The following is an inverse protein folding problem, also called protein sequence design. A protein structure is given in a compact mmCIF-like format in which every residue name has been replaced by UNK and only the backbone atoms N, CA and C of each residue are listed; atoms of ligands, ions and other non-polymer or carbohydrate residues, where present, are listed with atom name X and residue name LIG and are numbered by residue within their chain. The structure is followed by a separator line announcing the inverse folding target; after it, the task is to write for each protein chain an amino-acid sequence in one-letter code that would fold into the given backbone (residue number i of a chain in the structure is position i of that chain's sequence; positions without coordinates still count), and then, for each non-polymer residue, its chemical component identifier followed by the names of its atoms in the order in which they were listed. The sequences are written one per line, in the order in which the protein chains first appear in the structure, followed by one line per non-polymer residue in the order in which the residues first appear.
data_IF_126031946428
#
_entry.id   IF_126031946428
#
_cell.length_a   1.000
_cell.length_b   1.000
_cell.length_c   1.000
_cell.angle_alpha   90.00
_cell.angle_beta   90.00
_cell.angle_gamma   90.00
#
_symmetry.space_group_name_H-M   'P 1'
#
loop_
_entity.id
_entity.type
_entity.pdbx_description
1 polymer ?
#
# COMPACT_ATOMS: atom_id res chain seq x y z
N UNK A 1 -10.85 13.09 -20.68
CA UNK A 1 -10.22 11.85 -20.57
C UNK A 1 -8.93 11.62 -19.75
N UNK A 2 -8.74 11.08 -19.21
CA UNK A 2 -6.81 10.56 -19.25
C UNK A 2 -6.35 9.01 -19.53
N UNK A 3 -5.61 9.53 -20.67
CA UNK A 3 -4.82 7.71 -21.07
C UNK A 3 -4.71 6.88 -20.62
N UNK A 4 -4.87 5.55 -20.78
CA UNK A 4 -4.22 4.23 -20.36
C UNK A 4 -3.04 4.85 -19.68
N UNK A 5 -1.99 5.07 -20.10
CA UNK A 5 -1.00 4.93 -19.96
C UNK A 5 -0.53 6.01 -19.17
N UNK A 6 -1.68 7.29 -18.72
CA UNK A 6 -1.40 8.22 -17.51
C UNK A 6 -0.93 7.40 -16.42
N UNK A 7 0.11 7.56 -15.75
CA UNK A 7 1.26 7.59 -14.67
C UNK A 7 0.11 7.83 -13.40
N UNK A 8 -0.27 6.78 -12.90
CA UNK A 8 -1.33 7.14 -11.62
C UNK A 8 -0.79 6.53 -10.51
N UNK A 9 -0.65 7.69 -9.25
CA UNK A 9 -0.22 6.80 -8.34
C UNK A 9 -2.01 6.15 -7.51
N UNK A 10 -1.98 5.42 -6.41
CA UNK A 10 -3.54 5.30 -5.55
C UNK A 10 -2.52 5.23 -4.57
N UNK A 11 -2.67 6.49 -3.55
CA UNK A 11 -2.02 6.57 -2.36
C UNK A 11 -2.81 5.53 -1.35
N UNK A 12 -2.08 4.86 -0.36
CA UNK A 12 -2.06 4.48 0.74
C UNK A 12 -3.56 3.53 0.58
N UNK A 13 -3.51 2.50 -0.33
CA UNK A 13 -3.98 1.62 -0.66
C UNK A 13 -4.38 0.56 0.07
N UNK A 14 -5.84 0.65 0.30
CA UNK A 14 -6.38 -0.56 1.52
C UNK A 14 -7.27 -1.30 0.86
N UNK A 15 -7.78 -1.84 -0.68
CA UNK A 15 -8.47 -2.36 -1.05
C UNK A 15 -7.77 -3.88 -1.42
N UNK A 16 -9.07 -4.58 -2.14
CA UNK A 16 -8.84 -6.01 -2.69
C UNK A 16 -8.12 -5.95 -3.54
N UNK A 17 -8.21 -7.31 -3.65
CA UNK A 17 -7.10 -7.41 -5.37
C UNK A 17 -8.25 -7.82 -6.39
N UNK A 18 -9.58 -7.21 -6.67
CA UNK A 18 -10.66 -6.91 -7.61
C UNK A 18 -10.60 -5.71 -7.78
N UNK A 19 -10.17 -4.79 -6.60
CA UNK A 19 -9.72 -3.15 -6.76
C UNK A 19 -8.46 -3.00 -7.70
N UNK A 20 -7.87 -4.18 -7.34
CA UNK A 20 -6.37 -4.08 -8.14
C UNK A 20 -6.96 -4.13 -9.67
N UNK A 21 -7.53 -5.67 -10.06
CA UNK A 21 -8.10 -5.63 -11.62
C UNK A 21 -8.74 -4.85 -11.77
N UNK A 22 -9.99 -3.72 -11.59
CA UNK A 22 -10.79 -3.08 -11.77
C UNK A 22 -9.39 -2.19 -12.31
N UNK A 23 -8.76 -1.31 -10.98
CA UNK A 23 -7.85 0.02 -11.73
C UNK A 23 -6.85 -0.68 -12.62
N UNK A 24 -6.23 -1.49 -12.54
CA UNK A 24 -5.39 -1.90 -14.01
C UNK A 24 -6.17 -2.37 -14.89
N UNK A 25 -7.42 -2.50 -15.44
CA UNK A 25 -8.23 -2.06 -16.63
C UNK A 25 -8.38 -1.49 -17.30
N UNK A 26 -8.06 -0.11 -16.59
CA UNK A 26 -7.98 1.23 -17.49
C UNK A 26 -7.01 1.88 -17.36
N UNK A 27 -5.85 1.71 -16.16
CA UNK A 27 -4.60 2.56 -16.36
C UNK A 27 -3.34 1.46 -16.07
N UNK A 28 -3.02 1.33 -16.92
CA UNK A 28 -1.61 0.63 -17.12
C UNK A 28 -0.68 0.76 -16.44
N UNK A 29 -0.05 1.98 -16.40
CA UNK A 29 0.95 2.53 -15.40
C UNK A 29 0.05 2.73 -13.95
N UNK A 30 -0.52 2.46 -13.63
CA UNK A 30 -1.03 2.58 -12.15
C UNK A 30 -0.06 1.77 -11.34
N UNK A 31 0.17 2.36 -10.13
CA UNK A 31 1.09 1.99 -9.21
C UNK A 31 -0.01 2.42 -7.62
N UNK A 32 0.53 1.50 -6.41
CA UNK A 32 -0.11 0.96 -5.60
C UNK A 32 0.55 1.23 -4.15
N UNK A 33 0.02 2.35 -3.75
CA UNK A 33 0.95 3.07 -2.18
C UNK A 33 0.70 2.24 -1.32
N UNK A 34 1.95 1.71 -0.54
CA UNK A 34 1.15 0.72 0.61
C UNK A 34 1.78 1.49 1.88
N UNK A 35 1.57 2.03 3.14
CA UNK A 35 1.72 1.84 4.36
C UNK A 35 1.91 1.24 5.62
N UNK A 36 2.87 1.77 6.32
CA UNK A 36 2.98 0.60 7.82
C UNK A 36 1.49 -0.35 8.18
N UNK A 37 0.07 0.72 7.48
CA UNK A 37 -0.89 -0.14 8.42
C UNK A 37 -1.42 -1.92 7.96
N UNK A 38 -0.24 -2.32 7.01
CA UNK A 38 0.07 -3.37 6.43
C UNK A 38 0.47 -4.30 7.68
N UNK A 39 1.44 -4.03 8.51
CA UNK A 39 1.92 -4.45 9.77
C UNK A 39 0.64 -4.84 10.80
N UNK A 40 -1.05 -4.17 10.46
CA UNK A 40 -1.54 -4.76 11.77
C UNK A 40 -2.52 -5.47 10.89
N UNK A 41 -2.44 -6.08 10.05
CA UNK A 41 -3.75 -7.01 9.49
C UNK A 41 -3.12 -7.83 8.16
N UNK A 42 -3.57 -9.59 8.04
CA UNK A 42 -2.71 -10.47 6.91
C UNK A 42 -3.73 -10.07 5.67
N UNK A 43 -4.93 -8.88 5.55
CA UNK A 43 -5.58 -9.13 4.20
C UNK A 43 -4.58 -8.38 3.12
N UNK A 44 -4.45 -7.31 3.62
CA UNK A 44 -3.21 -6.52 2.64
C UNK A 44 -2.12 -7.47 2.53
N UNK A 45 -1.39 -7.86 3.29
CA UNK A 45 -0.44 -9.50 2.61
C UNK A 45 -1.24 -10.29 1.39
N UNK A 46 -1.98 -10.73 1.03
CA UNK A 46 -2.67 -11.66 0.25
C UNK A 46 -2.94 -10.70 -1.07
N UNK A 47 -3.13 -9.00 -0.66
CA UNK A 47 -2.81 -8.75 -2.30
C UNK A 47 -1.38 -8.15 -2.62
N UNK A 48 -0.49 -7.85 -1.39
CA UNK A 48 0.69 -7.65 -2.00
C UNK A 48 1.29 -8.94 -2.90
N UNK A 49 0.81 -9.69 -2.01
CA UNK A 49 1.77 -11.31 -2.80
C UNK A 49 1.46 -11.44 -4.29
N UNK A 50 0.09 -11.22 -4.69
CA UNK A 50 -0.44 -10.86 -5.76
C UNK A 50 0.11 -9.91 -6.97
N UNK A 51 0.51 -8.69 -6.37
CA UNK A 51 1.31 -7.93 -7.14
C UNK A 51 2.75 -7.83 -7.72
N UNK A 52 2.99 -7.40 -8.81
CA UNK A 52 4.32 -7.42 -9.51
C UNK A 52 5.02 -6.32 -8.56
N UNK A 53 6.17 -6.17 -8.07
CA UNK A 53 7.50 -5.25 -7.25
C UNK A 53 7.00 -3.88 -8.23
N UNK A 54 7.32 -3.61 -9.16
CA UNK A 54 6.68 -2.24 -10.07
C UNK A 54 5.40 -1.93 -9.84
N UNK A 55 4.52 -2.64 -9.42
CA UNK A 55 3.28 -2.02 -8.97
C UNK A 55 3.23 -1.55 -7.59
N UNK A 56 4.39 -1.91 -6.87
CA UNK A 56 4.12 -1.16 -5.14
C UNK A 56 4.85 0.02 -5.23
N UNK A 57 4.02 0.95 -4.27
CA UNK A 57 4.87 1.87 -3.45
C UNK A 57 5.01 1.79 -2.59
N UNK A 58 6.21 2.19 -1.78
CA UNK A 58 6.15 1.94 -0.13
C UNK A 58 5.92 3.55 0.47
N UNK A 59 5.14 3.79 0.95
CA UNK A 59 4.74 4.97 2.03
C UNK A 59 4.80 4.83 3.49
N UNK A 60 4.60 6.19 3.84
CA UNK A 60 4.86 6.15 5.57
C UNK A 60 3.57 6.89 5.74
N UNK A 61 2.65 7.31 5.36
CA UNK A 61 1.68 8.59 5.09
C UNK A 61 1.80 8.82 6.84
N UNK A 62 2.95 9.14 7.66
CA UNK A 62 3.44 9.95 8.39
C UNK A 62 2.80 11.58 8.46
N UNK A 63 1.85 11.46 9.76
CA UNK A 63 2.44 11.41 10.98
C UNK A 63 1.44 10.21 11.68
N UNK A 64 0.93 9.16 10.81
CA UNK A 64 -0.26 8.15 10.92
C UNK A 64 0.23 7.32 10.96
N UNK A 65 0.49 5.80 10.49
CA UNK A 65 0.76 4.83 10.38
C UNK A 65 2.22 4.30 10.69
N UNK A 66 2.50 4.97 12.18
CA UNK A 66 3.81 4.26 12.78
C UNK A 66 3.79 2.59 12.65
N UNK A 67 4.67 2.14 12.68
CA UNK A 67 4.71 0.26 12.56
C UNK A 67 4.94 -0.04 13.65
N UNK A 68 4.02 -0.82 13.90
CA UNK A 68 3.62 -1.66 15.43
C UNK A 68 5.16 -1.76 16.19
N UNK A 69 5.87 -2.48 14.80
CA UNK A 69 7.56 -2.53 16.01
C UNK A 69 8.25 -1.45 16.59
N UNK A 70 7.55 -0.06 15.83
CA UNK A 70 8.23 1.18 16.48
C UNK A 70 7.57 1.22 17.55
N UNK A 71 6.38 1.36 17.60
CA UNK A 71 5.06 1.31 18.97
C UNK A 71 5.72 0.46 19.84
N UNK A 72 5.94 -0.93 19.65
CA UNK A 72 6.63 -1.49 20.50
C UNK A 72 7.68 -1.16 21.09
N UNK A 73 8.88 -1.13 20.41
CA UNK A 73 9.82 -0.29 20.37
C UNK A 73 10.16 1.00 22.20
N UNK A 74 9.06 2.05 21.62
CA UNK A 74 9.00 2.77 22.15
C UNK A 74 8.39 2.59 23.59
N UNK A 75 7.89 1.80 23.66
CA UNK A 75 7.02 1.81 25.02
C UNK A 75 7.79 0.77 25.59
N UNK A 76 8.55 0.32 25.31
CA UNK A 76 9.06 -1.02 26.17
C UNK A 76 10.32 -0.71 26.61
N UNK A 77 11.07 -0.50 25.63
CA UNK A 77 12.99 -0.20 25.32
C UNK A 77 13.22 1.18 25.66
N UNK A 78 12.29 2.42 26.01
CA UNK A 78 12.93 3.38 26.04
C UNK A 78 12.27 4.10 26.98
N UNK A 79 11.27 3.81 27.59
CA UNK A 79 10.51 3.81 29.33
C UNK A 79 11.16 3.35 30.10
#
# INVERSE_FOLDING_TARGET
YLEPDHKIHLHCFVGTINDVYMFTSYFTEIKFGFTPIISRGNYLHTVLQQLDLTQILSETDSPYFVPEEVIYFIRNEIK
#
